data_IF_594349282796
#
_entry.id   IF_594349282796
#
_cell.length_a   1.000
_cell.length_b   1.000
_cell.length_c   1.000
_cell.angle_alpha   90.00
_cell.angle_beta   90.00
_cell.angle_gamma   90.00
#
_symmetry.space_group_name_H-M   'P 1'
#
loop_
_entity.id
_entity.type
_entity.pdbx_description
1 polymer ?
#
# COMPACT_ATOMS: atom_id res chain seq x y z
N UNK A 1 13.08 17.01 -1.68
CA UNK A 1 11.39 16.77 -1.82
C UNK A 1 11.22 15.71 -1.13
N UNK A 2 9.69 15.71 -0.48
CA UNK A 2 9.38 14.45 0.13
C UNK A 2 9.09 13.20 -0.44
N UNK A 3 9.62 11.56 -0.07
CA UNK A 3 9.35 11.08 -0.89
C UNK A 3 8.02 10.14 -0.66
N UNK A 4 7.33 9.43 -1.52
CA UNK A 4 6.04 8.22 -1.29
C UNK A 4 6.09 7.37 -1.40
N UNK A 5 5.90 6.53 -0.33
CA UNK A 5 6.17 5.26 -0.40
C UNK A 5 4.64 4.46 -0.45
N UNK A 6 4.72 3.19 -0.94
CA UNK A 6 3.29 2.86 -0.94
C UNK A 6 4.04 1.31 -0.71
N UNK A 7 3.00 1.10 0.65
CA UNK A 7 3.14 -0.08 1.35
C UNK A 7 1.94 -1.52 1.03
N UNK A 8 2.15 -2.65 0.55
CA UNK A 8 1.25 -3.30 0.05
C UNK A 8 0.37 -3.39 1.94
N UNK A 9 -0.95 -4.36 1.87
CA UNK A 9 -1.27 -4.47 3.13
C UNK A 9 -1.37 -6.10 3.51
N UNK A 10 -1.59 -6.74 2.47
CA UNK A 10 -2.28 -8.66 2.32
C UNK A 10 -0.82 -9.54 2.27
N UNK A 11 -0.86 -9.93 2.89
CA UNK A 11 1.14 -11.15 3.02
C UNK A 11 2.19 -10.05 3.06
N UNK A 12 1.82 -8.46 3.08
CA UNK A 12 3.23 -7.96 3.13
C UNK A 12 3.00 -7.21 4.59
N UNK A 13 2.25 -6.28 4.67
CA UNK A 13 2.05 -5.48 6.04
C UNK A 13 1.75 -6.31 7.42
N UNK A 14 0.47 -7.33 6.79
CA UNK A 14 -0.22 -8.40 7.67
C UNK A 14 1.23 -9.38 8.21
N UNK A 15 2.01 -9.80 7.13
CA UNK A 15 2.98 -10.97 7.66
C UNK A 15 3.96 -10.53 8.79
N UNK A 16 3.97 -9.34 9.04
CA UNK A 16 4.91 -8.81 9.95
C UNK A 16 4.61 -7.53 11.12
N UNK A 17 3.19 -7.19 11.53
CA UNK A 17 3.21 -6.09 11.76
C UNK A 17 4.22 -5.22 12.57
N UNK A 18 4.86 -5.78 13.86
CA UNK A 18 5.72 -5.38 14.59
C UNK A 18 6.90 -4.72 14.27
N UNK A 19 7.49 -6.00 12.51
CA UNK A 19 8.36 -5.33 11.78
C UNK A 19 8.50 -4.19 11.51
N UNK A 20 7.06 -4.10 10.34
CA UNK A 20 6.83 -3.28 9.81
C UNK A 20 6.39 -1.84 10.06
N UNK A 21 5.82 -1.94 11.67
CA UNK A 21 5.93 -0.47 12.51
C UNK A 21 7.55 0.11 12.92
N UNK A 22 8.37 -0.97 13.16
CA UNK A 22 9.73 -0.39 12.99
C UNK A 22 9.99 -0.09 11.76
N UNK A 23 10.71 -0.37 10.79
CA UNK A 23 10.26 0.27 8.93
C UNK A 23 9.85 0.93 8.46
N UNK A 24 8.15 1.69 9.09
CA UNK A 24 7.40 2.85 9.42
C UNK A 24 8.13 4.02 9.99
N UNK A 25 8.61 3.50 11.12
CA UNK A 25 9.01 4.57 11.90
C UNK A 25 10.46 5.51 11.34
N UNK A 26 11.51 4.03 10.52
CA UNK A 26 12.21 4.95 9.88
C UNK A 26 11.83 5.40 8.68
N UNK A 27 11.03 5.21 7.92
CA UNK A 27 10.61 6.08 7.06
C UNK A 27 10.26 7.86 7.47
N UNK A 28 9.57 7.59 8.30
CA UNK A 28 8.73 8.66 9.12
C UNK A 28 10.08 9.69 9.81
N UNK A 29 10.70 9.24 10.59
CA UNK A 29 12.48 9.51 10.73
C UNK A 29 13.21 10.11 9.77
N UNK A 30 13.29 9.55 8.46
CA UNK A 30 14.24 10.50 7.07
C UNK A 30 12.87 11.28 6.10
N UNK A 31 12.39 11.38 6.86
CA UNK A 31 10.95 12.38 6.33
C UNK A 31 10.56 11.69 4.87
N UNK A 32 10.08 10.83 4.78
CA UNK A 32 8.87 10.01 3.79
C UNK A 32 7.67 10.05 3.98
N UNK A 33 6.69 10.15 3.28
CA UNK A 33 5.20 9.78 3.67
C UNK A 33 4.95 8.47 3.19
N UNK A 34 4.09 7.41 3.70
CA UNK A 34 3.61 6.22 3.52
C UNK A 34 2.41 6.29 3.61
N UNK A 35 1.90 5.20 2.22
CA UNK A 35 0.68 5.21 2.34
C UNK A 35 0.31 3.19 2.19
N UNK A 36 -0.85 3.35 2.85
CA UNK A 36 -1.00 1.78 2.46
C UNK A 36 -1.99 1.33 1.64
N UNK A 37 -1.48 0.71 -0.11
CA UNK A 37 -2.53 0.88 -0.96
C UNK A 37 -2.60 -0.74 -1.28
N UNK A 38 -3.96 -1.24 -1.51
CA UNK A 38 -4.52 -2.50 -1.27
C UNK A 38 -5.33 -2.72 -2.30
N UNK A 39 -5.51 -4.04 -2.45
CA UNK A 39 -6.75 -4.65 -3.19
C UNK A 39 -7.87 -4.77 -2.96
N UNK A 40 -7.89 -4.72 -1.55
CA UNK A 40 -9.34 -4.93 -0.60
C UNK A 40 -9.97 -3.57 -1.10
N UNK A 41 -11.36 -3.93 -1.05
CA UNK A 41 -12.37 -3.11 -1.24
C UNK A 41 -12.44 -2.27 -0.07
N UNK A 42 -13.07 -1.28 -0.26
CA UNK A 42 -13.33 0.03 0.27
C UNK A 42 -14.74 -0.40 1.57
N UNK A 43 -15.17 -1.51 1.29
CA UNK A 43 -16.42 -1.92 1.75
C UNK A 43 -16.05 -3.41 2.98
N UNK A 44 -14.59 -3.75 2.77
CA UNK A 44 -14.64 -5.52 3.22
C UNK A 44 -13.24 -4.96 4.28
N UNK A 45 -13.07 -4.48 4.87
CA UNK A 45 -11.93 -3.88 5.97
C UNK A 45 -11.73 -3.91 7.34
N UNK A 46 -12.92 -4.67 7.32
CA UNK A 46 -13.23 -4.85 9.28
C UNK A 46 -12.38 -5.33 10.15
N UNK A 47 -11.43 -6.10 9.51
CA UNK A 47 -10.62 -7.04 10.19
C UNK A 47 -8.96 -6.19 9.84
N UNK A 48 -9.31 -4.96 9.26
CA UNK A 48 -7.97 -4.13 9.15
C UNK A 48 -7.56 -3.66 10.57
N UNK A 49 -6.01 -3.57 10.63
CA UNK A 49 -5.71 -2.73 11.76
C UNK A 49 -5.90 -1.51 11.48
N UNK A 50 -6.76 -0.54 12.69
CA UNK A 50 -7.41 0.70 12.18
C UNK A 50 -6.16 1.64 12.84
N UNK A 51 -5.10 1.54 13.50
CA UNK A 51 -4.46 2.38 13.96
C UNK A 51 -2.48 1.94 13.45
N UNK A 52 -2.42 1.96 11.97
CA UNK A 52 -1.21 1.26 11.93
C UNK A 52 -0.71 2.84 11.67
N UNK A 53 0.50 2.77 12.73
CA UNK A 53 1.01 4.28 13.17
C UNK A 53 2.23 4.72 12.03
N UNK A 54 2.65 5.58 12.17
CA UNK A 54 2.90 6.27 10.65
C UNK A 54 2.65 6.48 9.39
N UNK A 55 1.66 5.92 8.93
CA UNK A 55 1.20 5.84 7.80
C UNK A 55 0.41 7.80 7.48
N UNK A 56 0.13 7.73 6.13
CA UNK A 56 -0.22 9.63 6.13
C UNK A 56 -2.15 8.80 5.73
N UNK A 57 -2.21 7.99 4.68
CA UNK A 57 -3.77 7.06 4.53
C UNK A 57 -3.60 6.08 4.05
N UNK A 58 -4.78 5.36 4.06
CA UNK A 58 -4.61 3.89 3.67
C UNK A 58 -5.92 4.05 1.99
N UNK A 59 -4.89 3.54 0.92
CA UNK A 59 -6.15 3.60 -0.11
C UNK A 59 -6.33 2.38 -0.59
N UNK A 60 -7.74 2.24 -0.98
CA UNK A 60 -8.55 0.69 -1.64
C UNK A 60 -8.67 1.18 -3.21
N UNK A 61 -8.09 -0.04 -3.72
CA UNK A 61 -8.02 0.19 -5.16
C UNK A 61 -9.08 -0.60 -5.68
N UNK A 62 -9.85 -1.60 -5.05
CA UNK A 62 -10.87 -1.92 -5.09
C UNK A 62 -10.44 -2.93 -6.29
N UNK A 63 -9.43 -3.84 -5.88
CA UNK A 63 -9.25 -4.57 -7.52
C UNK A 63 -8.64 -4.13 -8.36
N UNK A 64 -8.17 -2.69 -8.63
CA UNK A 64 -7.73 -2.07 -9.83
C UNK A 64 -6.02 -1.82 -9.52
N UNK A 65 -5.42 -1.79 -10.67
CA UNK A 65 -3.84 -1.76 -10.59
C UNK A 65 -3.88 -0.82 -9.79
N UNK A 66 -2.98 -1.04 -9.20
CA UNK A 66 -2.81 0.13 -8.12
C UNK A 66 -1.73 1.53 -8.44
N UNK A 67 -0.77 1.19 -8.89
CA UNK A 67 -0.01 2.49 -9.82
C UNK A 67 -1.54 3.48 -10.95
N UNK A 68 -1.47 2.98 -11.33
CA UNK A 68 -3.01 3.37 -12.14
C UNK A 68 -3.83 4.22 -11.61
N UNK A 69 -4.60 3.65 -10.43
CA UNK A 69 -5.49 3.96 -9.31
C UNK A 69 -4.99 5.23 -8.61
N UNK A 70 -3.82 4.91 -8.30
CA UNK A 70 -2.84 6.32 -7.61
C UNK A 70 -2.78 7.37 -8.24
N UNK A 71 -2.37 6.52 -9.45
CA UNK A 71 -2.06 8.32 -10.37
C UNK A 71 -3.19 9.18 -11.02
N UNK A 72 -4.25 8.08 -10.78
CA UNK A 72 -5.80 9.00 -11.34
C UNK A 72 -6.11 9.79 -10.32
N UNK A 73 -6.04 9.34 -9.03
CA UNK A 73 -6.44 9.65 -7.66
C UNK A 73 -4.84 11.30 -7.35
N UNK A 74 -4.20 11.75 -8.44
CA UNK A 74 -3.05 12.52 -8.47
C UNK A 74 -1.96 12.38 -7.01
N UNK A 75 -2.02 10.89 -6.85
CA UNK A 75 -1.21 10.20 -5.67
C UNK A 75 0.10 9.32 -6.56
N UNK A 76 1.38 10.70 -6.65
CA UNK A 76 2.16 10.19 -7.35
C UNK A 76 3.50 9.06 -6.25
N UNK A 77 3.46 8.13 -6.58
CA UNK A 77 4.26 6.78 -5.73
C UNK A 77 5.78 6.66 -6.17
N UNK A 78 6.46 7.67 -5.10
CA UNK A 78 8.06 6.76 -5.88
C UNK A 78 8.69 5.39 -5.63
N UNK A 79 8.37 5.02 -4.35
CA UNK A 79 8.67 3.90 -4.22
C UNK A 79 7.55 2.60 -3.93
N UNK A 80 7.21 1.17 -3.94
CA UNK A 80 6.63 0.22 -4.01
C UNK A 80 7.05 -0.71 -3.42
N UNK A 81 6.31 -1.48 -1.89
CA UNK A 81 6.58 -2.68 -1.68
C UNK A 81 5.74 -3.52 -1.77
N UNK A 82 5.75 -4.69 -2.11
CA UNK A 82 4.63 -5.37 -2.44
C UNK A 82 5.23 -6.87 -2.48
N UNK A 83 4.30 -7.74 -1.67
CA UNK A 83 4.69 -9.16 -1.92
C UNK A 83 4.25 -9.75 -3.61
N UNK A 84 3.18 -8.99 -4.18
CA UNK A 84 3.08 -8.97 -5.41
C UNK A 84 3.02 -8.43 -6.07
N UNK A 85 4.56 -7.73 -6.84
CA UNK A 85 4.79 -6.42 -7.44
C UNK A 85 3.58 -6.88 -9.17
N UNK A 86 3.32 -7.51 -8.87
CA UNK A 86 2.06 -7.57 -10.45
C UNK A 86 0.89 -6.88 -10.65
N UNK A 87 0.25 -6.76 -9.15
CA UNK A 87 -0.61 -6.02 -8.99
C UNK A 87 -0.47 -4.61 -8.87
N UNK A 88 0.80 -4.08 -9.14
CA UNK A 88 1.23 -2.42 -8.97
C UNK A 88 0.70 -2.11 -10.61
N UNK A 89 0.69 -3.24 -11.11
CA UNK A 89 0.62 -2.74 -12.70
C UNK A 89 -0.89 -3.77 -13.40
N UNK A 90 -1.15 -4.55 -13.16
CA UNK A 90 -2.17 -5.41 -13.54
C UNK A 90 -3.70 -5.51 -12.49
N UNK A 91 -4.71 -4.87 -13.02
CA UNK A 91 -6.06 -5.20 -12.01
C UNK A 91 -6.55 -6.54 -11.58
N UNK A 92 -6.99 -7.01 -11.17
CA UNK A 92 -7.59 -8.43 -10.51
C UNK A 92 -8.21 -9.52 -11.93
N UNK A 93 -8.56 -8.83 -12.84
CA UNK A 93 -9.06 -9.29 -13.76
C UNK A 93 -7.97 -9.32 -15.17
N UNK A 94 -6.91 -8.82 -15.15
CA UNK A 94 -5.82 -8.83 -15.71
C UNK A 94 -4.30 -9.46 -15.56
N UNK A 95 -4.89 -9.79 -13.85
CA UNK A 95 -3.74 -10.88 -13.65
C UNK A 95 -3.05 -11.67 -14.69
N UNK A 96 -2.08 -11.90 -14.84
CA UNK A 96 -1.10 -12.92 -15.19
C UNK A 96 -1.46 -14.91 -15.61
N UNK A 97 -1.39 -14.61 -13.73
CA UNK A 97 -1.87 -16.32 -13.28
C UNK A 97 -3.24 -16.03 -12.37
N UNK A 98 -4.20 -16.86 -12.36
CA UNK A 98 -4.78 -17.42 -11.94
C UNK A 98 -5.19 -18.37 -11.69
#
# INVERSE_FOLDING_TARGET
MQKIVALDYDDTYTLSPNMWNEILKIFNDYNYHIYIITYRQSTAFEDMVKDIPFIFDTIFTNGNAKQKYCKDCDINIDIWIDDSPETIIFGYKDLPIR
#
